data_IF_815200597851
#
_entry.id   IF_815200597851
#
_cell.length_a   1.000
_cell.length_b   1.000
_cell.length_c   1.000
_cell.angle_alpha   90.00
_cell.angle_beta   90.00
_cell.angle_gamma   90.00
#
_symmetry.space_group_name_H-M   'P 1'
#
loop_
_entity.id
_entity.type
_entity.pdbx_description
1 polymer ?
#
# COMPACT_ATOMS: atom_id res chain seq x y z
N UNK A 1 -25.65 -14.61 -34.18
CA UNK A 1 -24.40 -14.11 -33.23
C UNK A 1 -23.92 -13.44 -32.57
N UNK A 2 -25.32 -12.28 -32.50
CA UNK A 2 -25.07 -11.47 -31.64
C UNK A 2 -24.70 -11.08 -30.46
N UNK A 3 -25.30 -12.71 -29.35
CA UNK A 3 -25.21 -12.64 -27.61
C UNK A 3 -23.83 -12.71 -27.34
N UNK A 4 -23.10 -13.07 -28.00
CA UNK A 4 -21.54 -13.13 -27.59
C UNK A 4 -20.67 -11.76 -27.73
N UNK A 5 -21.17 -10.91 -29.09
CA UNK A 5 -20.47 -9.62 -28.66
C UNK A 5 -21.24 -8.72 -27.55
N UNK A 6 -22.38 -8.92 -27.27
CA UNK A 6 -22.75 -8.30 -26.58
C UNK A 6 -22.17 -8.48 -24.98
N UNK A 7 -22.06 -9.92 -24.90
CA UNK A 7 -21.10 -10.46 -23.88
C UNK A 7 -19.67 -9.74 -23.34
N UNK A 8 -18.71 -10.18 -24.82
CA UNK A 8 -17.56 -9.54 -25.04
C UNK A 8 -17.46 -7.67 -24.57
N UNK A 9 -18.34 -7.34 -25.00
CA UNK A 9 -18.45 -5.81 -24.79
C UNK A 9 -18.83 -5.53 -23.32
N UNK A 10 -20.06 -6.21 -22.89
CA UNK A 10 -20.16 -6.09 -21.36
C UNK A 10 -19.03 -6.42 -20.19
N UNK A 11 -18.36 -7.40 -20.38
CA UNK A 11 -16.86 -7.97 -19.89
C UNK A 11 -16.15 -6.80 -20.06
N UNK A 12 -16.04 -6.43 -21.40
CA UNK A 12 -14.59 -5.45 -21.15
C UNK A 12 -14.94 -3.82 -20.87
N UNK A 13 -15.94 -3.62 -20.61
CA UNK A 13 -16.54 -2.23 -19.88
C UNK A 13 -16.60 -2.58 -18.34
N UNK A 14 -17.11 -3.87 -18.04
CA UNK A 14 -16.93 -4.15 -16.45
C UNK A 14 -15.32 -4.14 -15.76
N UNK A 15 -14.52 -4.79 -16.63
CA UNK A 15 -13.25 -5.23 -16.01
C UNK A 15 -12.19 -3.68 -17.01
N UNK A 16 -12.33 -2.99 -17.73
CA UNK A 16 -11.99 -2.35 -18.45
C UNK A 16 -10.64 -2.72 -18.93
N UNK A 17 -11.07 -4.15 -19.56
CA UNK A 17 -10.14 -4.86 -20.42
C UNK A 17 -10.33 -4.52 -21.86
N UNK A 18 -9.19 -4.66 -23.26
CA UNK A 18 -9.63 -4.64 -24.33
C UNK A 18 -10.75 -6.04 -24.69
N UNK A 19 -11.14 -5.45 -25.93
CA UNK A 19 -12.07 -6.24 -26.47
C UNK A 19 -11.31 -7.51 -26.79
N UNK A 20 -9.93 -7.23 -27.34
CA UNK A 20 -9.16 -8.35 -27.85
C UNK A 20 -8.78 -9.20 -27.00
N UNK A 21 -8.22 -9.18 -25.50
CA UNK A 21 -8.31 -9.84 -24.06
C UNK A 21 -9.23 -10.53 -24.07
N UNK A 22 -10.83 -9.72 -24.19
CA UNK A 22 -11.51 -10.78 -23.37
C UNK A 22 -12.02 -12.01 -24.29
N UNK A 23 -12.03 -11.57 -25.94
CA UNK A 23 -12.08 -12.57 -26.61
C UNK A 23 -10.85 -13.69 -26.39
N UNK A 24 -9.47 -13.50 -26.49
CA UNK A 24 -8.99 -14.69 -26.43
C UNK A 24 -9.33 -15.29 -24.85
N UNK A 25 -9.45 -14.75 -23.81
CA UNK A 25 -9.97 -15.23 -22.48
C UNK A 25 -10.71 -16.44 -22.62
N UNK A 26 -11.56 -15.61 -23.51
CA UNK A 26 -13.04 -17.05 -23.72
C UNK A 26 -12.76 -17.65 -24.49
N UNK A 27 -11.88 -17.71 -25.32
CA UNK A 27 -11.25 -18.75 -26.35
C UNK A 27 -10.19 -19.65 -25.62
N UNK A 28 -10.03 -19.23 -24.81
CA UNK A 28 -8.68 -20.02 -23.54
C UNK A 28 -9.54 -20.73 -22.58
N UNK A 29 -10.45 -20.04 -22.55
CA UNK A 29 -11.25 -20.79 -21.29
C UNK A 29 -10.87 -20.39 -19.63
N UNK A 30 -9.98 -19.16 -20.11
CA UNK A 30 -9.96 -18.68 -18.71
C UNK A 30 -11.12 -17.95 -17.84
N UNK A 31 -11.22 -18.54 -16.79
CA UNK A 31 -12.18 -18.44 -16.12
C UNK A 31 -12.46 -16.58 -15.50
N UNK A 32 -13.27 -15.92 -15.92
CA UNK A 32 -13.34 -14.30 -15.33
C UNK A 32 -12.70 -14.22 -13.77
N UNK A 33 -13.39 -15.32 -12.84
CA UNK A 33 -13.13 -15.28 -11.19
C UNK A 33 -11.33 -15.61 -10.95
N UNK A 34 -10.50 -16.29 -12.09
CA UNK A 34 -9.13 -16.18 -11.64
C UNK A 34 -8.76 -14.73 -11.84
N UNK A 35 -9.01 -13.89 -13.09
CA UNK A 35 -8.49 -12.52 -13.38
C UNK A 35 -8.82 -11.85 -12.06
N UNK A 36 -10.19 -11.98 -11.02
CA UNK A 36 -10.17 -11.10 -10.48
C UNK A 36 -9.26 -11.66 -9.10
N UNK A 37 -9.38 -12.84 -8.70
CA UNK A 37 -8.28 -13.11 -8.00
C UNK A 37 -6.99 -13.00 -7.85
N UNK A 38 -6.37 -12.51 -9.24
CA UNK A 38 -4.80 -11.92 -9.70
C UNK A 38 -5.18 -10.38 -8.88
N UNK A 39 -6.20 -9.95 -9.64
CA UNK A 39 -6.34 -8.48 -9.32
C UNK A 39 -6.11 -7.70 -7.58
N UNK A 40 -6.86 -8.80 -7.14
CA UNK A 40 -7.37 -9.05 -5.39
C UNK A 40 -6.28 -8.92 -4.67
N UNK A 41 -5.67 -9.57 -5.04
CA UNK A 41 -3.97 -10.42 -4.72
C UNK A 41 -2.86 -9.19 -5.06
N UNK A 42 -3.06 -8.71 -6.29
CA UNK A 42 -2.44 -7.77 -6.41
C UNK A 42 -2.38 -6.07 -6.00
N UNK A 43 -3.57 -5.96 -5.16
CA UNK A 43 -4.17 -5.39 -4.08
C UNK A 43 -3.84 -5.17 -2.67
N UNK A 44 -4.15 -6.51 -2.72
CA UNK A 44 -3.38 -6.54 -1.13
C UNK A 44 -2.08 -6.75 -0.70
N UNK A 45 -1.32 -7.16 -1.74
CA UNK A 45 0.33 -6.81 -2.03
C UNK A 45 0.47 -5.26 -1.48
N UNK A 46 -0.20 -4.64 -3.11
CA UNK A 46 -0.16 -3.01 -2.58
C UNK A 46 -0.39 -2.55 -1.54
N UNK A 47 -1.35 -2.78 -0.76
CA UNK A 47 -1.62 -2.58 0.59
C UNK A 47 -0.87 -3.02 1.77
N UNK A 48 -0.28 -4.45 1.68
CA UNK A 48 0.68 -4.46 2.83
C UNK A 48 1.84 -3.86 2.62
N UNK A 49 2.80 -3.47 1.25
CA UNK A 49 3.73 -2.90 0.95
C UNK A 49 3.29 -1.35 1.39
N UNK A 50 2.57 -0.61 1.38
CA UNK A 50 2.19 0.58 2.69
C UNK A 50 2.08 0.86 3.99
N UNK A 51 1.20 -0.11 4.04
CA UNK A 51 1.26 -0.49 5.68
C UNK A 51 2.85 -0.95 6.00
N UNK A 52 3.60 -1.41 5.49
CA UNK A 52 5.13 -1.47 6.08
C UNK A 52 6.06 0.06 5.79
N UNK A 53 5.68 0.72 4.92
CA UNK A 53 6.08 2.22 4.66
C UNK A 53 5.54 2.88 5.75
N UNK A 54 4.30 3.11 6.69
CA UNK A 54 4.03 3.89 7.90
C UNK A 54 4.54 3.41 9.11
N UNK A 55 4.56 1.84 9.31
CA UNK A 55 5.20 1.42 10.17
C UNK A 55 6.82 1.34 11.03
N UNK A 56 7.61 1.78 9.80
CA UNK A 56 8.74 2.32 9.74
C UNK A 56 8.86 3.32 11.45
N UNK A 57 9.60 2.67 12.56
CA UNK A 57 9.95 3.54 13.28
C UNK A 57 10.95 4.36 12.83
N UNK A 58 10.86 5.86 13.18
CA UNK A 58 11.74 6.73 13.00
C UNK A 58 12.89 6.55 13.83
N UNK A 59 13.46 5.72 13.24
CA UNK A 59 15.53 6.04 14.17
C UNK A 59 15.30 7.35 14.94
N UNK A 60 15.27 7.63 16.08
CA UNK A 60 15.59 8.93 16.78
C UNK A 60 16.96 8.76 16.60
N UNK A 61 17.50 9.83 16.21
CA UNK A 61 19.17 10.07 15.73
C UNK A 61 19.45 9.94 17.62
N UNK A 62 20.57 9.67 18.08
CA UNK A 62 21.40 9.88 18.91
C UNK A 62 20.99 10.77 19.56
N UNK A 63 20.65 11.57 20.76
CA UNK A 63 20.86 13.29 20.99
C UNK A 63 21.85 13.21 22.20
N UNK A 64 23.26 13.73 21.15
CA UNK A 64 24.50 14.11 21.72
C UNK A 64 24.18 15.14 22.55
N UNK A 65 23.72 14.38 24.04
CA UNK A 65 23.29 15.57 25.23
C UNK A 65 24.86 15.51 25.90
N UNK A 66 25.28 16.21 25.94
CA UNK A 66 26.43 16.37 26.97
C UNK A 66 25.80 17.16 27.73
N UNK A 67 25.07 16.91 29.01
CA UNK A 67 25.24 17.98 30.09
C UNK A 67 25.74 18.39 30.40
N UNK A 68 25.95 19.86 30.52
CA UNK A 68 26.85 21.06 30.91
C UNK A 68 27.78 20.77 31.99
N UNK A 69 28.72 20.60 32.26
CA UNK A 69 29.71 19.63 33.46
C UNK A 69 29.73 20.98 34.53
N UNK A 70 29.33 22.18 34.22
CA UNK A 70 29.15 23.05 35.39
C UNK A 70 27.74 24.24 35.78
N UNK A 71 27.12 23.41 36.17
CA UNK A 71 25.99 24.32 37.30
C UNK A 71 26.81 24.93 38.00
N UNK A 72 27.15 26.03 38.01
CA UNK A 72 27.03 26.93 39.12
C UNK A 72 26.08 26.66 40.31
N UNK A 73 26.43 26.49 41.41
CA UNK A 73 25.84 26.14 42.25
C UNK A 73 24.99 27.36 42.98
N UNK A 74 24.01 27.78 43.28
CA UNK A 74 23.70 28.73 43.47
C UNK A 74 23.57 28.86 45.13
N UNK A 75 23.81 30.02 45.73
CA UNK A 75 24.26 30.18 46.64
C UNK A 75 22.84 30.05 47.63
N UNK A 76 23.05 29.18 48.84
CA UNK A 76 21.94 28.93 49.66
C UNK A 76 21.82 30.02 50.72
N UNK A 77 20.89 31.04 50.35
CA UNK A 77 20.71 32.39 50.86
C UNK A 77 19.98 31.38 52.37
N UNK A 78 21.21 31.49 53.27
CA UNK A 78 20.90 30.95 55.19
C UNK A 78 20.42 32.28 55.65
N UNK A 79 18.86 32.50 55.28
CA UNK A 79 18.21 33.23 56.26
C UNK A 79 18.46 33.08 57.79
N UNK A 80 19.20 34.06 58.58
CA UNK A 80 19.07 34.23 59.77
C UNK A 80 18.05 33.80 60.52
#
# INVERSE_FOLDING_TARGET
MQNKEEAITRISTSLGISYSEVETMMYKGVSFNDINESKIEELKQAMEQQELVWLQPKRRKPTNYTKPRDRKKKPKNKRR
#
